data_IF_188808804801
#
_entry.id   IF_188808804801
#
_cell.length_a   1.000
_cell.length_b   1.000
_cell.length_c   1.000
_cell.angle_alpha   90.00
_cell.angle_beta   90.00
_cell.angle_gamma   90.00
#
_symmetry.space_group_name_H-M   'P 1'
#
loop_
_entity.id
_entity.type
_entity.pdbx_description
1 polymer ?
#
# COMPACT_ATOMS: atom_id res chain seq x y z
N UNK A 1 -0.13 11.40 -10.79
CA UNK A 1 0.79 11.13 -9.73
C UNK A 1 1.86 10.00 -10.01
N UNK A 2 2.83 10.26 -9.44
CA UNK A 2 4.27 9.18 -9.90
C UNK A 2 4.58 8.80 -8.42
N UNK A 3 4.31 7.01 -8.38
CA UNK A 3 5.31 6.58 -7.10
C UNK A 3 6.30 5.80 -7.38
N UNK A 4 7.44 5.93 -6.32
CA UNK A 4 8.28 5.47 -6.32
C UNK A 4 8.34 4.80 -5.41
N UNK A 5 8.01 3.50 -5.69
CA UNK A 5 8.89 2.09 -4.48
C UNK A 5 10.25 2.46 -4.27
N UNK A 6 10.99 2.72 -2.30
CA UNK A 6 11.90 2.54 -2.03
C UNK A 6 12.12 0.67 -1.75
N UNK A 7 11.24 0.50 -0.90
CA UNK A 7 10.85 -1.14 -0.35
C UNK A 7 10.29 -1.87 -1.12
N UNK A 8 10.58 -3.41 -1.52
CA UNK A 8 9.49 -4.26 -1.93
C UNK A 8 10.03 -5.50 -1.19
N UNK A 9 8.80 -5.84 -0.87
CA UNK A 9 8.44 -7.13 -0.34
C UNK A 9 7.81 -7.96 -1.00
N UNK A 10 8.49 -9.24 -1.74
CA UNK A 10 7.82 -10.26 -2.67
C UNK A 10 6.73 -10.68 -2.32
N UNK A 11 7.99 -11.60 -0.66
CA UNK A 11 7.15 -12.68 0.54
C UNK A 11 6.20 -12.24 0.72
N UNK A 12 5.74 -10.85 1.51
CA UNK A 12 4.29 -10.44 2.39
C UNK A 12 4.00 -9.78 0.80
N UNK A 13 3.88 -9.63 -0.47
CA UNK A 13 3.19 -8.73 -1.44
C UNK A 13 2.71 -7.24 -0.73
N UNK A 14 3.76 -6.75 -0.90
CA UNK A 14 3.63 -5.17 -0.29
C UNK A 14 4.74 -4.44 -1.12
N UNK A 15 4.84 -2.86 -1.08
CA UNK A 15 5.98 -1.75 -1.32
C UNK A 15 5.61 -0.60 -0.01
N UNK A 16 6.71 -0.42 -0.12
CA UNK A 16 6.84 1.00 0.55
C UNK A 16 7.51 2.00 -0.04
N UNK A 17 6.92 3.29 -0.19
CA UNK A 17 7.24 4.31 -1.00
C UNK A 17 7.13 5.83 -1.18
N UNK A 18 7.14 6.83 -2.00
CA UNK A 18 6.76 7.86 -1.79
C UNK A 18 6.50 8.34 -3.28
N UNK A 19 5.34 9.36 -3.11
CA UNK A 19 4.65 9.86 -4.12
C UNK A 19 5.50 11.14 -4.36
N UNK A 20 5.75 11.47 -5.38
CA UNK A 20 6.75 11.99 -5.89
C UNK A 20 5.99 13.29 -6.13
N UNK A 21 4.89 13.76 -6.24
CA UNK A 21 4.15 15.13 -6.50
C UNK A 21 4.33 15.88 -5.62
N UNK A 22 3.38 15.01 -4.02
CA UNK A 22 2.99 15.40 -2.89
C UNK A 22 3.85 14.98 -2.00
N UNK A 23 5.06 14.24 -2.20
CA UNK A 23 5.81 14.17 -1.12
C UNK A 23 5.27 12.93 0.04
N UNK A 24 4.22 12.22 -0.38
CA UNK A 24 3.67 11.65 0.77
C UNK A 24 3.83 10.11 0.95
N UNK A 25 4.35 9.46 2.02
CA UNK A 25 4.65 7.98 2.28
C UNK A 25 3.80 7.11 1.78
N UNK A 26 4.21 6.63 1.48
CA UNK A 26 2.92 5.31 1.14
C UNK A 26 3.05 3.61 1.83
N UNK A 27 2.50 2.55 1.71
CA UNK A 27 2.36 1.30 1.83
C UNK A 27 1.77 0.83 0.82
N UNK A 28 2.13 0.47 -0.78
CA UNK A 28 1.14 -0.20 -1.66
C UNK A 28 1.07 -1.67 -1.30
N UNK A 29 0.05 -2.48 -1.94
CA UNK A 29 -0.34 -4.01 -2.03
C UNK A 29 -1.36 -4.40 -3.68
N UNK A 30 -0.91 -5.23 -3.77
CA UNK A 30 -1.49 -5.79 -4.96
C UNK A 30 -2.81 -6.21 -5.20
N UNK A 31 -3.29 -5.91 -6.04
CA UNK A 31 -5.47 -6.10 -5.60
C UNK A 31 -5.41 -6.60 -7.21
N UNK A 32 -6.26 -7.93 -7.33
CA UNK A 32 -6.81 -8.20 -8.80
C UNK A 32 -8.19 -7.92 -8.55
N UNK A 33 -9.18 -7.47 -9.34
CA UNK A 33 -10.12 -7.76 -9.47
C UNK A 33 -10.63 -8.90 -10.97
N UNK A 34 -9.71 -9.83 -10.95
CA UNK A 34 -10.10 -10.71 -11.68
C UNK A 34 -9.71 -10.64 -13.55
N UNK A 35 -9.99 -9.12 -13.76
CA UNK A 35 -9.52 -8.45 -15.17
C UNK A 35 -8.28 -7.77 -15.18
N UNK A 36 -7.96 -7.27 -13.92
CA UNK A 36 -6.87 -6.22 -13.90
C UNK A 36 -6.02 -6.44 -12.31
N UNK A 37 -4.91 -6.65 -12.41
CA UNK A 37 -3.87 -6.27 -11.27
C UNK A 37 -3.65 -5.08 -11.09
N UNK A 38 -3.70 -4.28 -10.33
CA UNK A 38 -3.49 -3.27 -10.08
C UNK A 38 -2.86 -3.04 -8.64
N UNK A 39 -2.43 -1.52 -8.23
CA UNK A 39 -2.01 -1.86 -6.89
C UNK A 39 -2.49 -0.55 -6.16
N UNK A 40 -3.06 -0.89 -4.56
CA UNK A 40 -3.91 -0.12 -4.40
C UNK A 40 -2.68 0.81 -2.97
N UNK A 41 -2.47 2.27 -2.87
CA UNK A 41 -1.64 3.14 -2.21
C UNK A 41 -2.35 3.46 -0.59
N UNK A 42 -1.65 3.34 0.06
CA UNK A 42 -2.01 3.53 1.65
C UNK A 42 -1.39 4.82 1.88
N UNK A 43 -1.94 6.16 2.36
CA UNK A 43 -0.49 6.86 3.17
C UNK A 43 -0.25 6.56 4.56
N UNK A 44 1.11 6.57 4.62
CA UNK A 44 1.26 6.65 5.92
C UNK A 44 2.04 7.54 6.41
N UNK A 45 2.87 7.81 7.80
CA UNK A 45 3.71 8.80 7.72
C UNK A 45 4.89 8.41 8.10
N UNK A 46 5.73 9.29 8.46
CA UNK A 46 7.19 8.77 8.40
C UNK A 46 7.30 7.72 9.58
N UNK A 47 6.73 7.82 10.89
CA UNK A 47 6.77 6.96 11.42
C UNK A 47 7.18 5.64 11.04
N UNK A 48 5.32 5.16 10.62
CA UNK A 48 5.47 3.97 10.24
C UNK A 48 6.80 3.60 9.06
N UNK A 49 6.44 4.96 8.20
CA UNK A 49 7.37 4.37 7.35
C UNK A 49 8.79 4.12 7.85
N UNK A 50 9.70 4.51 8.50
CA UNK A 50 10.70 4.09 9.03
C UNK A 50 10.76 2.83 9.70
N UNK A 51 9.93 2.73 10.83
CA UNK A 51 9.36 1.57 10.93
C UNK A 51 9.23 -0.06 10.20
N UNK A 52 8.12 0.11 9.38
CA UNK A 52 8.02 -0.49 8.14
C UNK A 52 9.27 -1.08 7.72
N UNK A 53 10.52 -0.17 7.64
CA UNK A 53 11.23 -0.81 7.03
C UNK A 53 12.43 -1.93 7.49
N UNK A 54 12.03 -1.46 8.82
CA UNK A 54 13.00 -2.12 9.88
C UNK A 54 12.08 -3.22 10.53
N UNK A 55 10.82 -3.46 10.79
CA UNK A 55 10.05 -4.27 11.45
C UNK A 55 8.65 -4.89 10.41
N UNK A 56 9.23 -6.15 9.60
CA UNK A 56 8.47 -6.17 8.46
C UNK A 56 7.26 -6.81 9.20
N UNK A 57 7.01 -7.36 10.56
CA UNK A 57 5.79 -8.22 11.11
C UNK A 57 4.97 -7.09 11.49
N UNK A 58 5.12 -6.17 11.70
CA UNK A 58 4.61 -4.69 11.97
C UNK A 58 4.29 -4.12 10.77
N UNK A 59 4.47 -3.72 9.34
CA UNK A 59 4.33 -3.83 8.16
C UNK A 59 3.40 -4.55 7.27
N UNK A 60 3.48 -6.05 7.51
CA UNK A 60 2.57 -7.14 6.96
C UNK A 60 1.08 -7.13 8.20
N UNK A 61 1.29 -6.65 9.25
CA UNK A 61 -0.08 -6.43 10.11
C UNK A 61 -0.85 -5.42 9.36
N UNK A 62 0.12 -3.84 9.23
CA UNK A 62 -0.25 -3.03 8.50
C UNK A 62 -1.23 -3.27 7.21
N UNK A 63 -0.47 -4.17 6.44
CA UNK A 63 -0.85 -4.79 5.02
C UNK A 63 -2.24 -5.42 4.97
N UNK A 64 -1.78 -6.26 6.18
CA UNK A 64 -3.60 -6.99 6.12
C UNK A 64 -4.83 -6.32 6.54
N UNK A 65 -4.67 -5.22 7.27
CA UNK A 65 -5.51 -4.14 7.56
C UNK A 65 -6.25 -3.76 6.64
N UNK A 66 -4.85 -3.19 5.49
CA UNK A 66 -5.96 -2.91 3.96
C UNK A 66 -6.17 -3.96 3.00
N UNK A 67 -5.52 -5.12 3.32
CA UNK A 67 -6.51 -6.28 2.54
C UNK A 67 -7.98 -6.40 3.03
N UNK A 68 -8.26 -6.38 4.37
CA UNK A 68 -9.45 -6.24 4.85
C UNK A 68 -10.22 -4.98 4.34
N UNK A 69 -9.58 -4.24 4.03
CA UNK A 69 -10.54 -2.86 3.79
C UNK A 69 -10.74 -1.48 4.59
N UNK A 70 -9.88 -2.41 5.70
CA UNK A 70 -10.22 -1.30 7.29
C UNK A 70 -9.62 0.12 7.02
N UNK A 71 -8.77 0.42 6.69
CA UNK A 71 -7.83 1.46 6.29
C UNK A 71 -8.10 2.14 4.89
N UNK A 72 -9.46 2.14 4.63
CA UNK A 72 -9.63 2.78 3.32
C UNK A 72 -9.66 4.10 3.39
N UNK A 73 -9.87 5.17 4.79
CA UNK A 73 -9.52 6.47 4.82
C UNK A 73 -8.45 7.02 4.51
N UNK A 74 -7.98 6.25 4.72
CA UNK A 74 -5.85 6.33 4.08
C UNK A 74 -5.58 6.39 2.49
N UNK A 75 -6.45 5.64 1.63
CA UNK A 75 -6.61 5.06 0.08
C UNK A 75 -6.25 6.37 -0.41
N UNK A 76 -4.62 6.94 -1.16
CA UNK A 76 -4.35 7.90 -1.63
C UNK A 76 -5.27 8.42 -3.43
N UNK A 77 -5.67 6.40 -3.77
CA UNK A 77 -6.02 6.88 -4.86
C UNK A 77 -7.51 6.38 -4.40
N UNK A 78 -8.85 7.06 -4.46
CA UNK A 78 -10.39 6.05 -4.69
C UNK A 78 -10.51 4.65 -5.49
N UNK A 79 -10.71 4.40 -4.88
CA UNK A 79 -11.11 2.75 -5.61
C UNK A 79 -12.70 3.41 -6.48
N UNK A 80 -12.35 2.38 -7.97
CA UNK A 80 -13.66 2.69 -8.46
C UNK A 80 -14.91 1.68 -8.17
N UNK A 81 -16.23 1.82 -8.65
CA UNK A 81 -17.08 0.87 -8.83
C UNK A 81 -16.72 -0.69 -8.68
N UNK A 82 -15.72 -1.17 -9.64
CA UNK A 82 -15.79 -2.46 -9.28
C UNK A 82 -13.68 -2.29 -9.08
N UNK A 83 -14.03 -2.33 -7.43
CA UNK A 83 -12.57 -2.41 -6.66
C UNK A 83 -12.39 -4.03 -6.33
N UNK A 84 -11.15 -4.78 -6.90
CA UNK A 84 -10.47 -5.93 -6.69
C UNK A 84 -10.72 -6.03 -5.09
N UNK A 85 -10.05 -7.58 -4.61
CA UNK A 85 -9.66 -8.12 -3.91
C UNK A 85 -8.12 -8.42 -3.98
N UNK A 86 -7.68 -8.17 -2.44
CA UNK A 86 -6.09 -8.33 -2.63
C UNK A 86 -5.79 -9.55 -2.76
N UNK A 87 -4.55 -10.05 -3.17
CA UNK A 87 -3.92 -11.00 -3.54
C UNK A 87 -2.86 -11.17 -2.14
#
# INVERSE_FOLDING_TARGET
>A
MKFSDVFTSREHMFALGVEETTGRLYLSIPVSNGMVDYEEYYQIDRANFDLFQTDLDTALAFAMRCRRRELDELLIVQPGANRGTAI
#
